data_IF_203910373723
#
_entry.id   IF_203910373723
#
_cell.length_a   1.000
_cell.length_b   1.000
_cell.length_c   1.000
_cell.angle_alpha   90.00
_cell.angle_beta   90.00
_cell.angle_gamma   90.00
#
_symmetry.space_group_name_H-M   'P 1'
#
loop_
_entity.id
_entity.type
_entity.pdbx_description
1 polymer ?
#
# COMPACT_ATOMS: atom_id res chain seq x y z
N UNK A 1 -7.87 -38.93 -12.57
CA UNK A 1 -7.22 -37.32 -12.92
C UNK A 1 -5.83 -37.51 -13.58
N UNK A 2 -5.85 -36.53 -15.20
CA UNK A 2 -4.83 -37.02 -15.40
C UNK A 2 -3.51 -35.48 -15.63
N UNK A 3 -2.68 -35.96 -15.16
CA UNK A 3 -1.61 -35.13 -14.97
C UNK A 3 -1.32 -34.34 -16.23
N UNK A 4 -1.69 -32.99 -17.03
CA UNK A 4 -0.60 -32.52 -18.12
C UNK A 4 0.60 -31.94 -17.18
N UNK A 5 1.56 -32.39 -18.02
CA UNK A 5 2.92 -31.70 -18.22
C UNK A 5 2.91 -30.48 -19.04
N UNK A 6 3.33 -29.72 -18.42
CA UNK A 6 3.68 -28.74 -19.68
C UNK A 6 5.26 -28.63 -19.68
N UNK A 7 5.41 -28.76 -21.12
CA UNK A 7 6.97 -28.64 -21.57
C UNK A 7 7.19 -27.35 -21.39
N UNK A 8 8.84 -27.23 -21.01
CA UNK A 8 9.73 -26.38 -21.14
C UNK A 8 10.70 -25.97 -22.01
N UNK A 9 10.25 -25.37 -23.17
CA UNK A 9 10.97 -24.77 -24.36
C UNK A 9 10.85 -23.35 -25.17
N UNK A 10 9.66 -22.63 -24.47
CA UNK A 10 9.81 -21.78 -24.95
C UNK A 10 10.02 -20.58 -24.58
N UNK A 11 10.52 -20.16 -23.26
CA UNK A 11 11.44 -19.07 -22.92
C UNK A 11 12.66 -18.89 -23.26
N UNK A 12 13.40 -20.26 -24.13
CA UNK A 12 14.91 -20.13 -24.33
C UNK A 12 14.91 -19.43 -25.60
N UNK A 13 13.99 -19.24 -26.63
CA UNK A 13 13.73 -19.15 -28.18
C UNK A 13 14.15 -17.63 -28.25
N UNK A 14 13.58 -16.80 -27.51
CA UNK A 14 13.34 -15.20 -27.72
C UNK A 14 14.29 -14.47 -27.02
N UNK A 15 15.18 -15.04 -26.15
CA UNK A 15 16.79 -14.44 -26.08
C UNK A 15 17.96 -14.60 -26.97
N UNK A 16 17.48 -15.42 -27.83
CA UNK A 16 18.46 -15.75 -29.20
C UNK A 16 17.88 -14.88 -30.64
N UNK A 17 17.81 -14.09 -30.43
CA UNK A 17 16.71 -13.21 -31.81
C UNK A 17 17.43 -11.72 -31.62
N UNK A 18 17.52 -11.46 -30.65
CA UNK A 18 18.14 -10.10 -30.27
C UNK A 18 19.45 -9.38 -30.65
N UNK A 19 20.33 -10.51 -30.91
CA UNK A 19 21.56 -10.77 -30.60
C UNK A 19 22.20 -10.19 -32.18
N UNK A 20 21.12 -10.74 -33.52
CA UNK A 20 21.73 -10.60 -34.85
C UNK A 20 21.22 -9.35 -35.33
N UNK A 21 20.81 -8.18 -34.89
CA UNK A 21 20.56 -7.37 -35.80
C UNK A 21 21.91 -6.44 -35.65
N UNK A 22 22.39 -5.93 -34.87
CA UNK A 22 23.97 -5.17 -34.77
C UNK A 22 25.09 -5.20 -35.40
N UNK A 23 24.24 -5.77 -36.86
CA UNK A 23 25.38 -5.90 -37.91
C UNK A 23 25.31 -4.92 -39.08
N UNK A 24 24.34 -3.76 -39.21
CA UNK A 24 24.22 -3.46 -40.27
C UNK A 24 24.36 -1.60 -39.79
N UNK A 25 25.66 -1.28 -39.65
CA UNK A 25 26.46 -0.09 -40.19
C UNK A 25 25.67 0.50 -41.43
N UNK A 26 24.80 1.68 -41.51
CA UNK A 26 24.64 2.20 -42.34
C UNK A 26 26.12 3.57 -42.69
N UNK A 27 26.66 3.58 -43.39
CA UNK A 27 27.20 4.74 -44.17
C UNK A 27 27.09 5.46 -44.93
N UNK A 28 26.53 6.50 -44.49
CA UNK A 28 25.88 7.75 -44.90
C UNK A 28 26.40 9.14 -44.69
N UNK A 29 27.60 9.68 -45.39
CA UNK A 29 27.68 10.74 -46.37
C UNK A 29 27.93 11.43 -45.21
N UNK A 30 29.35 11.94 -44.88
CA UNK A 30 30.28 13.29 -45.02
C UNK A 30 29.12 14.54 -46.06
N UNK A 31 28.44 15.54 -45.16
CA UNK A 31 28.19 16.61 -45.57
C UNK A 31 28.47 17.86 -44.48
N UNK A 32 29.21 18.60 -44.04
CA UNK A 32 29.19 19.49 -43.18
C UNK A 32 28.32 20.30 -43.45
N UNK A 33 27.10 20.54 -42.38
CA UNK A 33 26.87 21.78 -42.35
C UNK A 33 26.33 22.38 -40.68
N UNK A 34 27.33 22.91 -40.12
CA UNK A 34 26.99 23.19 -38.21
C UNK A 34 26.26 23.87 -38.50
N UNK A 35 24.80 23.05 -38.47
CA UNK A 35 23.37 23.91 -37.85
C UNK A 35 23.15 23.15 -36.05
N UNK A 36 23.74 24.48 -34.89
CA UNK A 36 23.67 24.50 -34.28
C UNK A 36 23.02 23.80 -33.33
N UNK A 37 21.40 23.73 -33.97
CA UNK A 37 20.51 22.91 -33.73
C UNK A 37 20.29 21.68 -33.62
N UNK A 38 21.04 20.95 -34.80
CA UNK A 38 21.46 19.71 -34.31
C UNK A 38 22.26 19.44 -33.39
N UNK A 39 22.99 20.41 -33.18
CA UNK A 39 24.09 19.80 -31.67
C UNK A 39 23.41 19.14 -30.56
N UNK A 40 22.03 20.50 -30.12
CA UNK A 40 21.48 19.83 -29.37
C UNK A 40 20.17 18.47 -29.49
N UNK A 41 20.02 18.02 -30.63
CA UNK A 41 19.21 17.14 -30.18
C UNK A 41 20.23 15.64 -30.58
N UNK A 42 21.96 16.15 -30.69
CA UNK A 42 22.50 14.99 -30.68
C UNK A 42 23.11 15.22 -29.17
N UNK A 43 23.09 15.95 -28.28
CA UNK A 43 23.21 15.95 -26.97
C UNK A 43 22.41 15.04 -26.15
N UNK A 44 20.78 15.80 -26.42
CA UNK A 44 19.39 14.84 -25.90
C UNK A 44 19.58 13.88 -25.95
N UNK A 45 20.00 13.29 -27.50
CA UNK A 45 20.06 11.55 -27.94
C UNK A 45 21.26 11.40 -26.66
N UNK A 46 22.08 11.71 -26.84
CA UNK A 46 23.16 11.30 -25.48
C UNK A 46 22.83 11.24 -24.34
N UNK A 47 22.27 11.27 -23.77
CA UNK A 47 21.75 11.97 -23.03
C UNK A 47 20.81 11.17 -22.19
N UNK A 48 19.84 10.34 -23.10
CA UNK A 48 18.70 9.35 -23.46
C UNK A 48 19.97 8.38 -23.42
N UNK A 49 20.68 7.69 -24.12
CA UNK A 49 21.24 6.65 -24.37
C UNK A 49 22.09 6.37 -22.72
N UNK A 50 22.59 7.45 -22.20
CA UNK A 50 23.20 6.92 -20.82
C UNK A 50 22.00 6.65 -20.16
N UNK A 51 20.72 7.32 -19.86
CA UNK A 51 19.79 6.67 -18.98
C UNK A 51 19.18 5.70 -19.38
N UNK A 52 19.74 5.31 -20.22
CA UNK A 52 19.32 4.01 -20.81
C UNK A 52 20.37 2.81 -20.48
N UNK A 53 21.13 2.87 -20.82
CA UNK A 53 22.47 2.37 -20.01
C UNK A 53 22.35 1.63 -18.48
N UNK A 54 22.15 2.88 -17.61
CA UNK A 54 21.98 2.93 -16.22
C UNK A 54 20.70 1.78 -16.10
N UNK A 55 19.83 2.42 -16.53
CA UNK A 55 18.58 1.02 -16.33
C UNK A 55 18.46 -0.14 -16.59
N UNK A 56 19.49 -0.50 -17.78
CA UNK A 56 19.89 -1.64 -18.28
C UNK A 56 20.92 -2.27 -16.74
N UNK A 57 22.35 -1.81 -16.38
CA UNK A 57 22.26 -1.80 -15.24
C UNK A 57 21.78 -2.08 -13.67
N UNK A 58 20.63 -1.16 -13.29
CA UNK A 58 19.69 -1.59 -12.27
C UNK A 58 19.09 -2.93 -12.86
N UNK A 59 18.86 -3.27 -13.75
CA UNK A 59 17.53 -4.49 -14.41
C UNK A 59 18.98 -5.56 -14.11
N UNK A 60 20.03 -5.75 -14.91
CA UNK A 60 21.12 -6.68 -14.51
C UNK A 60 21.29 -7.07 -12.91
N UNK A 61 21.46 -5.86 -12.13
CA UNK A 61 21.65 -6.13 -10.34
C UNK A 61 20.25 -6.86 -9.69
N UNK A 62 19.17 -6.67 -10.13
CA UNK A 62 17.64 -7.60 -9.54
C UNK A 62 17.88 -8.70 -10.01
N UNK A 63 17.88 -8.99 -11.68
CA UNK A 63 18.28 -10.14 -12.04
C UNK A 63 19.24 -11.60 -11.37
N UNK A 64 19.90 -10.80 -11.02
CA UNK A 64 21.61 -11.40 -9.75
C UNK A 64 20.89 -11.66 -9.10
N UNK A 65 20.57 -11.09 -8.16
CA UNK A 65 19.74 -10.83 -6.61
C UNK A 65 18.64 -12.11 -6.76
N UNK A 66 17.39 -11.76 -7.84
CA UNK A 66 16.55 -13.32 -8.09
C UNK A 66 17.51 -14.76 -7.96
N UNK A 67 18.69 -14.74 -9.09
CA UNK A 67 18.99 -15.71 -9.36
C UNK A 67 19.79 -16.25 -8.02
N UNK A 68 20.36 -16.04 -7.11
CA UNK A 68 20.62 -15.41 -5.39
C UNK A 68 19.73 -16.33 -5.07
N UNK A 69 18.25 -15.76 -4.87
CA UNK A 69 17.10 -16.38 -4.19
C UNK A 69 16.74 -17.82 -4.79
N UNK A 70 16.76 -18.00 -6.01
CA UNK A 70 16.36 -18.85 -6.40
C UNK A 70 17.53 -20.08 -6.24
N UNK A 71 18.54 -19.58 -6.00
CA UNK A 71 19.72 -20.58 -5.44
C UNK A 71 19.54 -21.03 -4.12
N UNK A 72 19.23 -19.81 -3.02
CA UNK A 72 18.79 -20.30 -1.91
C UNK A 72 17.91 -21.31 -1.41
N UNK A 73 16.68 -20.75 -2.69
CA UNK A 73 15.47 -21.76 -2.19
C UNK A 73 15.39 -23.57 -2.99
N UNK A 74 16.44 -23.22 -3.90
CA UNK A 74 17.09 -24.72 -3.90
C UNK A 74 17.85 -25.44 -3.64
N UNK A 75 18.65 -24.67 -2.30
CA UNK A 75 19.23 -25.37 -1.00
C UNK A 75 18.29 -25.79 0.09
N UNK A 76 17.08 -25.07 0.27
CA UNK A 76 16.22 -25.60 1.33
C UNK A 76 15.83 -26.78 0.79
N UNK A 77 15.51 -26.36 -0.63
CA UNK A 77 14.38 -27.76 -1.38
C UNK A 77 15.40 -29.22 -1.19
N UNK A 78 16.90 -29.40 -1.38
CA UNK A 78 17.37 -30.40 -1.25
C UNK A 78 17.85 -30.41 0.07
N UNK A 79 17.82 -29.93 0.80
CA UNK A 79 17.93 -29.84 2.80
C UNK A 79 16.11 -30.85 3.30
N UNK A 80 15.16 -30.28 2.82
CA UNK A 80 13.79 -30.85 2.69
C UNK A 80 14.11 -31.78 2.06
N UNK A 81 14.91 -32.85 0.94
CA UNK A 81 14.63 -34.02 0.26
C UNK A 81 15.28 -34.90 1.03
N UNK A 82 16.21 -34.39 2.04
CA UNK A 82 16.86 -35.42 2.58
C UNK A 82 16.26 -35.34 4.08
N UNK A 83 15.19 -34.56 4.90
CA UNK A 83 14.00 -35.04 5.54
C UNK A 83 13.49 -36.33 5.43
N UNK A 84 12.80 -36.07 4.14
CA UNK A 84 12.66 -37.03 3.36
C UNK A 84 12.47 -38.64 3.49
N UNK A 85 14.08 -38.82 3.02
CA UNK A 85 14.79 -39.71 3.23
C UNK A 85 14.82 -40.23 4.35
N UNK A 86 15.37 -39.01 5.38
CA UNK A 86 15.99 -40.04 7.28
C UNK A 86 13.93 -40.40 7.53
N UNK A 87 13.00 -39.88 6.95
CA UNK A 87 11.69 -40.47 7.45
C UNK A 87 10.97 -41.60 7.11
N UNK A 88 11.40 -41.81 5.90
CA UNK A 88 11.60 -43.19 4.70
C UNK A 88 12.31 -44.57 5.40
N UNK A 89 13.46 -44.17 6.18
CA UNK A 89 14.55 -44.82 6.61
C UNK A 89 13.72 -45.48 8.16
N UNK A 90 13.60 -44.06 8.78
CA UNK A 90 12.44 -44.05 10.48
C UNK A 90 11.65 -45.15 10.08
N UNK A 91 10.59 -44.64 8.89
CA UNK A 91 9.76 -46.06 8.58
C UNK A 91 9.61 -47.21 8.17
N UNK A 92 10.87 -47.57 7.59
CA UNK A 92 11.40 -48.79 7.06
C UNK A 92 12.21 -49.31 8.57
N UNK A 93 12.56 -48.71 9.74
CA UNK A 93 13.36 -49.09 10.74
C UNK A 93 11.94 -49.25 11.91
N UNK A 94 11.04 -48.54 11.56
CA UNK A 94 9.51 -49.48 12.71
C UNK A 94 9.06 -50.50 12.13
N UNK A 95 8.96 -50.27 10.88
CA UNK A 95 8.67 -52.34 10.09
C UNK A 95 9.50 -52.76 10.21
N UNK A 96 10.89 -52.85 10.46
CA UNK A 96 11.44 -53.70 11.23
C UNK A 96 11.27 -54.28 12.40
N UNK A 97 11.39 -53.41 13.27
CA UNK A 97 11.01 -53.27 14.84
C UNK A 97 9.85 -53.50 14.83
N UNK A 98 9.11 -54.41 14.44
CA UNK A 98 7.59 -55.14 14.65
C UNK A 98 7.76 -55.70 15.54
N UNK A 99 8.12 -55.77 16.66
CA UNK A 99 7.98 -56.33 18.32
C UNK A 99 6.86 -56.86 18.54
N UNK A 100 6.36 -58.71 18.52
CA UNK A 100 5.29 -58.82 19.10
C UNK A 100 5.02 -58.29 20.33
N UNK A 101 4.14 -56.33 20.48
CA UNK A 101 3.60 -56.16 21.25
C UNK A 101 2.25 -57.15 21.25
N UNK A 102 2.14 -57.45 22.31
CA UNK A 102 0.75 -58.06 22.52
C UNK A 102 -0.47 -56.90 22.42
N UNK A 103 -1.60 -58.10 22.17
CA UNK A 103 -2.57 -56.49 22.11
C UNK A 103 -3.53 -55.68 22.92
N UNK A 104 -2.83 -56.69 24.58
CA UNK A 104 -2.92 -55.69 25.67
C UNK A 104 -2.03 -54.42 25.55
N UNK A 105 -0.89 -54.17 25.23
CA UNK A 105 -0.31 -53.27 25.52
C UNK A 105 -0.47 -51.89 24.70
N UNK A 106 -1.13 -52.58 23.51
CA UNK A 106 -1.27 -51.70 22.33
C UNK A 106 -2.73 -50.98 22.97
N UNK A 107 -3.43 -51.77 23.68
CA UNK A 107 -4.63 -50.88 23.89
C UNK A 107 -4.35 -49.62 25.50
N UNK A 108 -3.25 -50.36 26.17
CA UNK A 108 -2.75 -49.64 27.22
C UNK A 108 -2.14 -47.91 26.62
N UNK A 109 -1.31 -48.09 25.57
CA UNK A 109 -1.12 -46.79 24.97
C UNK A 109 -1.94 -46.33 23.73
N UNK A 110 -3.21 -47.02 23.19
CA UNK A 110 -3.79 -46.09 22.67
C UNK A 110 -5.03 -45.68 23.78
N UNK A 111 -5.27 -45.98 24.90
CA UNK A 111 -6.13 -45.51 25.95
C UNK A 111 -4.64 -44.21 26.48
N UNK A 112 -3.82 -44.46 26.46
CA UNK A 112 -2.65 -43.06 27.60
C UNK A 112 -2.65 -42.24 26.26
N UNK A 113 -2.60 -42.56 25.07
CA UNK A 113 -2.87 -41.06 23.65
C UNK A 113 -3.78 -40.85 23.95
N UNK A 114 -5.14 -41.18 23.89
CA UNK A 114 -6.29 -40.43 23.53
C UNK A 114 -6.61 -40.11 25.05
N UNK A 115 -5.72 -39.78 26.51
CA UNK A 115 -6.08 -39.11 27.13
C UNK A 115 -4.74 -37.95 27.27
N UNK A 116 -3.56 -38.19 26.65
CA UNK A 116 -2.52 -37.23 26.16
C UNK A 116 -3.45 -36.05 25.08
N UNK A 117 -4.00 -36.98 24.16
CA UNK A 117 -4.93 -36.01 23.48
C UNK A 117 -6.46 -34.93 24.18
N UNK A 118 -6.89 -35.62 24.69
CA UNK A 118 -7.61 -35.18 25.23
C UNK A 118 -7.43 -34.13 25.92
N UNK A 119 -5.95 -34.07 27.02
CA UNK A 119 -5.31 -33.16 27.67
C UNK A 119 -4.88 -32.32 26.91
N UNK A 120 -4.12 -32.19 25.38
CA UNK A 120 -3.92 -31.09 24.96
C UNK A 120 -4.55 -30.59 24.09
N UNK A 121 -5.81 -30.96 24.15
CA UNK A 121 -6.88 -30.20 23.09
C UNK A 121 -7.84 -29.69 24.38
N UNK A 122 -7.77 -30.08 25.39
CA UNK A 122 -8.20 -29.25 26.57
C UNK A 122 -7.24 -27.76 27.21
N UNK A 123 -5.99 -27.96 26.65
CA UNK A 123 -4.90 -27.19 27.02
C UNK A 123 -4.68 -26.10 25.66
N UNK A 124 -5.61 -26.12 24.99
CA UNK A 124 -5.36 -25.21 23.86
C UNK A 124 -6.80 -24.04 24.57
N UNK A 125 -5.97 -23.24 25.08
CA UNK A 125 -7.24 -22.11 25.55
C UNK A 125 -7.51 -21.41 24.12
N UNK A 126 -8.85 -21.55 23.37
CA UNK A 126 -9.17 -20.86 21.83
C UNK A 126 -8.72 -19.42 22.13
N UNK A 127 -7.64 -18.94 21.46
CA UNK A 127 -7.39 -17.64 20.89
C UNK A 127 -8.19 -16.66 21.24
N UNK A 128 -8.23 -15.76 22.05
CA UNK A 128 -9.16 -14.81 22.68
C UNK A 128 -9.16 -13.97 21.74
N UNK A 129 -10.23 -13.73 20.94
CA UNK A 129 -10.45 -12.68 19.99
C UNK A 129 -10.67 -11.38 20.31
N UNK A 130 -10.41 -9.91 20.26
CA UNK A 130 -11.05 -8.78 20.48
C UNK A 130 -11.86 -8.39 18.68
N UNK A 131 -12.27 -7.37 18.72
CA UNK A 131 -12.92 -6.35 17.60
C UNK A 131 -12.81 -5.14 17.99
N UNK A 132 -12.57 -4.28 16.92
CA UNK A 132 -12.32 -2.57 16.86
C UNK A 132 -12.99 -2.46 15.92
N UNK A 133 -13.57 -0.74 16.06
CA UNK A 133 -14.25 -0.30 15.03
C UNK A 133 -13.35 0.88 14.46
N UNK A 134 -12.27 1.03 13.87
CA UNK A 134 -11.95 1.89 13.36
C UNK A 134 -12.62 3.26 12.78
N UNK A 135 -13.46 3.01 11.77
CA UNK A 135 -14.27 3.98 11.80
C UNK A 135 -15.31 4.86 12.45
N UNK A 136 -15.64 3.57 13.37
CA UNK A 136 -16.26 4.65 15.04
C UNK A 136 -15.43 5.39 15.52
N UNK A 137 -14.48 4.85 15.80
CA UNK A 137 -13.01 5.66 16.48
C UNK A 137 -12.81 7.00 15.98
N UNK A 138 -13.10 6.95 14.25
CA UNK A 138 -12.68 8.32 13.53
C UNK A 138 -14.25 9.11 13.47
N UNK A 139 -15.30 8.30 13.73
CA UNK A 139 -16.54 9.65 13.82
C UNK A 139 -16.88 10.26 14.90
N UNK A 140 -16.35 9.23 16.04
CA UNK A 140 -16.96 9.53 17.63
C UNK A 140 -16.23 9.98 18.60
N UNK A 141 -14.66 9.59 18.36
CA UNK A 141 -13.85 10.15 19.27
C UNK A 141 -13.57 11.59 19.22
N UNK A 142 -13.94 12.35 20.88
CA UNK A 142 -13.35 14.12 20.79
C UNK A 142 -12.52 14.26 20.31
N UNK A 143 -11.08 14.10 20.60
CA UNK A 143 -10.01 14.20 19.71
C UNK A 143 -10.41 14.28 17.94
N UNK A 144 -10.31 13.41 17.55
CA UNK A 144 -10.65 13.74 15.96
C UNK A 144 -11.77 14.62 15.62
N UNK A 145 -12.78 14.82 16.57
CA UNK A 145 -13.88 15.85 16.34
C UNK A 145 -13.61 17.25 16.46
N UNK A 146 -12.53 17.80 17.34
CA UNK A 146 -11.18 18.79 17.79
C UNK A 146 -10.69 18.84 16.35
N UNK A 147 -9.86 17.67 15.82
CA UNK A 147 -9.15 18.25 14.75
C UNK A 147 -9.99 18.64 13.71
N UNK A 148 -11.30 18.14 13.35
CA UNK A 148 -11.99 17.98 11.92
C UNK A 148 -12.73 19.69 12.63
N UNK A 149 -12.98 20.10 13.72
CA UNK A 149 -13.21 21.82 13.80
C UNK A 149 -12.19 22.84 13.66
N UNK A 150 -10.88 22.19 14.07
CA UNK A 150 -10.17 23.46 13.77
C UNK A 150 -9.66 23.31 12.41
N UNK A 151 -9.42 22.28 11.34
CA UNK A 151 -9.90 22.28 10.10
C UNK A 151 -10.71 22.99 9.12
N UNK A 152 -12.09 22.83 9.87
CA UNK A 152 -13.10 23.52 8.89
C UNK A 152 -13.31 25.17 9.32
N UNK A 153 -12.38 25.61 10.45
CA UNK A 153 -12.37 26.68 10.97
C UNK A 153 -11.02 27.20 9.99
N UNK A 154 -9.85 26.25 9.51
CA UNK A 154 -8.81 27.11 8.94
C UNK A 154 -9.25 27.06 7.49
N UNK A 155 -10.05 25.98 6.88
CA UNK A 155 -10.72 25.90 5.46
C UNK A 155 -11.14 27.22 5.20
N UNK A 156 -12.18 28.18 6.34
CA UNK A 156 -13.51 28.85 6.29
C UNK A 156 -12.64 30.41 5.90
N UNK A 157 -11.12 30.09 6.58
CA UNK A 157 -10.52 31.19 6.61
C UNK A 157 -9.86 31.62 5.29
N UNK A 158 -9.10 30.27 4.98
CA UNK A 158 -8.58 30.33 3.46
C UNK A 158 -9.74 30.60 2.27
N UNK A 159 -10.93 30.15 2.18
CA UNK A 159 -12.34 30.00 1.74
C UNK A 159 -12.30 31.62 1.43
N UNK A 160 -12.39 32.68 2.79
CA UNK A 160 -12.50 33.83 2.90
C UNK A 160 -11.58 34.95 2.60
N UNK A 161 -9.79 34.39 2.24
CA UNK A 161 -9.59 34.85 1.97
C UNK A 161 -9.40 35.09 -0.01
N UNK A 162 -9.26 33.63 -0.49
CA UNK A 162 -9.44 33.66 -1.76
C UNK A 162 -10.55 34.15 -2.58
N UNK A 163 -11.75 34.15 -1.58
CA UNK A 163 -13.07 34.84 -2.10
C UNK A 163 -12.72 36.35 -2.54
N UNK A 164 -12.09 36.94 -1.08
CA UNK A 164 -11.58 38.16 -1.28
C UNK A 164 -10.97 38.79 -2.35
N UNK A 165 -9.37 38.14 -2.66
CA UNK A 165 -9.19 38.05 -3.76
C UNK A 165 -9.88 37.78 -5.31
N UNK A 166 -10.44 37.01 -5.06
CA UNK A 166 -11.40 36.89 -6.32
C UNK A 166 -12.47 38.08 -6.61
N UNK A 167 -12.91 38.72 -5.75
CA UNK A 167 -13.51 39.15 -5.50
C UNK A 167 -13.03 41.08 -6.02
N UNK A 168 -12.21 41.18 -5.67
CA UNK A 168 -11.03 42.26 -5.68
C UNK A 168 -11.09 42.03 -7.07
N UNK A 169 -10.37 40.97 -8.19
CA UNK A 169 -10.10 40.88 -9.71
C UNK A 169 -11.43 40.79 -10.08
N UNK A 170 -12.77 40.34 -9.69
CA UNK A 170 -14.28 40.95 -10.14
C UNK A 170 -14.07 42.15 -10.43
N UNK A 171 -13.79 42.89 -9.44
CA UNK A 171 -14.24 44.94 -9.30
C UNK A 171 -13.24 45.23 -10.12
N UNK A 172 -12.00 45.02 -9.81
CA UNK A 172 -11.15 45.50 -11.21
C UNK A 172 -11.30 45.26 -12.58
N UNK A 173 -11.86 44.03 -13.28
CA UNK A 173 -12.38 43.42 -14.22
C UNK A 173 -13.65 44.32 -14.70
N UNK A 174 -14.77 44.79 -14.14
CA UNK A 174 -15.36 45.78 -14.17
C UNK A 174 -15.06 47.06 -14.38
N UNK A 175 -14.20 47.60 -13.69
CA UNK A 175 -13.58 49.12 -13.68
C UNK A 175 -12.91 48.93 -15.30
N UNK A 176 -12.25 48.03 -15.89
CA UNK A 176 -11.21 47.56 -17.25
C UNK A 176 -12.46 48.17 -18.26
N UNK A 177 -13.90 48.32 -17.92
CA UNK A 177 -14.83 48.18 -18.75
C UNK A 177 -15.37 49.88 -19.25
N UNK A 178 -15.05 50.46 -18.37
CA UNK A 178 -15.12 52.05 -18.51
C UNK A 178 -13.87 52.89 -18.97
N UNK A 179 -12.78 52.29 -18.97
CA UNK A 179 -11.36 52.95 -19.42
C UNK A 179 -11.37 52.63 -20.87
N UNK A 180 -10.75 53.49 -22.17
CA UNK A 180 -10.18 53.53 -22.76
C UNK A 180 -9.64 52.41 -23.35
N UNK A 181 -9.62 51.80 -24.40
CA UNK A 181 -8.88 50.51 -24.90
C UNK A 181 -7.61 51.20 -24.98
N UNK A 182 -6.57 50.99 -25.01
CA UNK A 182 -5.01 51.31 -25.22
C UNK A 182 -4.66 52.45 -24.38
N UNK A 183 -5.42 52.64 -23.48
CA UNK A 183 -4.40 53.73 -22.57
C UNK A 183 -3.73 53.29 -21.84
N UNK A 184 -2.74 53.67 -21.29
CA UNK A 184 -1.30 53.62 -19.86
C UNK A 184 -2.05 52.98 -19.11
N UNK A 185 -3.22 53.77 -18.76
CA UNK A 185 -3.96 53.50 -17.31
C UNK A 185 -4.76 51.85 -17.49
N UNK A 186 -5.56 51.51 -18.55
CA UNK A 186 -6.01 50.45 -19.11
C UNK A 186 -4.46 49.07 -19.20
N UNK A 187 -3.74 49.36 -19.92
CA UNK A 187 -2.58 48.48 -19.94
C UNK A 187 -1.77 48.46 -18.63
N UNK A 188 -1.61 49.13 -17.55
CA UNK A 188 -1.48 49.02 -15.97
C UNK A 188 -2.58 48.16 -15.44
N UNK A 189 -3.83 48.45 -15.57
CA UNK A 189 -4.81 47.86 -14.53
C UNK A 189 -5.06 46.31 -14.95
N UNK A 190 -4.53 46.12 -17.05
CA UNK A 190 -4.80 44.69 -16.70
C UNK A 190 -3.69 44.07 -16.47
N UNK A 191 -1.77 44.46 -16.15
CA UNK A 191 -1.10 43.60 -15.63
C UNK A 191 -1.69 43.55 -14.35
N UNK A 192 -1.87 43.98 -13.52
CA UNK A 192 -2.62 44.06 -12.15
C UNK A 192 -3.56 43.33 -12.04
N UNK A 193 -4.17 42.97 -12.84
CA UNK A 193 -5.61 41.79 -13.00
C UNK A 193 -4.58 40.48 -13.27
N UNK A 194 -3.49 40.57 -14.22
CA UNK A 194 -3.46 39.13 -14.39
C UNK A 194 -2.15 38.72 -13.74
N UNK A 195 -1.60 39.28 -12.57
CA UNK A 195 -0.46 39.26 -11.56
C UNK A 195 -1.69 38.89 -10.45
N UNK A 196 -2.67 39.21 -9.88
CA UNK A 196 -3.81 38.87 -8.96
C UNK A 196 -4.55 37.47 -9.35
N UNK A 197 -4.46 37.48 -10.78
CA UNK A 197 -5.17 36.07 -10.87
C UNK A 197 -4.06 34.94 -11.02
N UNK A 198 -2.46 35.25 -11.47
CA UNK A 198 -1.51 33.93 -11.38
C UNK A 198 -1.79 34.03 -9.87
N UNK A 199 -2.00 34.99 -9.07
CA UNK A 199 -1.53 34.99 -7.29
C UNK A 199 -2.63 34.39 -6.75
N UNK A 200 -3.90 34.45 -7.12
CA UNK A 200 -5.38 33.86 -6.86
C UNK A 200 -4.89 32.14 -7.14
N UNK A 201 -4.15 31.38 -8.22
CA UNK A 201 -4.60 30.11 -8.97
C UNK A 201 -2.87 29.78 -7.95
N UNK A 202 -1.99 30.42 -7.74
CA UNK A 202 -1.18 29.91 -7.30
C UNK A 202 -1.25 29.51 -5.65
N UNK A 203 -1.87 30.48 -5.40
CA UNK A 203 -2.57 30.04 -3.65
C UNK A 203 -3.57 29.22 -3.60
N UNK A 204 -4.32 28.88 -4.46
CA UNK A 204 -5.23 27.87 -4.47
C UNK A 204 -5.00 26.91 -4.51
N UNK A 205 -3.73 26.33 -5.60
CA UNK A 205 -3.45 25.11 -5.89
C UNK A 205 -2.51 24.81 -4.60
N UNK A 206 -1.74 25.65 -3.91
CA UNK A 206 -0.96 25.51 -2.71
C UNK A 206 -1.26 24.91 -1.81
N UNK A 207 -2.33 25.60 -0.97
CA UNK A 207 -3.85 25.33 -0.24
C UNK A 207 -4.20 24.26 -0.38
N UNK A 208 -4.73 23.81 -1.44
CA UNK A 208 -4.96 22.62 -1.84
C UNK A 208 -4.38 21.18 -1.65
N UNK A 209 -2.49 21.94 -2.29
CA UNK A 209 -1.61 20.66 -1.40
C UNK A 209 -1.42 20.85 -0.17
N UNK A 210 -1.21 21.63 0.86
CA UNK A 210 -0.70 21.95 1.86
C UNK A 210 -2.13 21.11 2.93
N UNK A 211 -3.40 21.36 2.62
CA UNK A 211 -4.36 20.96 3.13
C UNK A 211 -4.51 19.18 3.44
N UNK A 212 -4.52 18.77 2.30
CA UNK A 212 -3.98 17.05 1.43
C UNK A 212 -2.89 16.91 2.64
N UNK A 213 -1.97 17.11 2.60
CA UNK A 213 -0.45 17.08 3.17
C UNK A 213 -1.18 16.74 4.46
N UNK A 214 -1.29 17.83 5.45
CA UNK A 214 -1.64 17.77 6.59
C UNK A 214 -2.87 17.34 7.04
N UNK A 215 -4.00 16.44 6.22
CA UNK A 215 -4.77 15.82 6.59
C UNK A 215 -4.44 14.51 6.72
N UNK A 216 -3.27 14.42 5.48
CA UNK A 216 -2.59 12.73 5.63
C UNK A 216 -1.85 12.83 7.12
N UNK A 217 -0.64 13.70 7.45
CA UNK A 217 0.02 13.02 8.36
C UNK A 217 -0.70 13.23 9.62
N UNK A 218 -2.11 14.09 10.23
CA UNK A 218 -2.86 13.83 11.19
C UNK A 218 -3.46 12.61 11.14
N UNK A 219 -4.30 12.29 9.65
CA UNK A 219 -5.12 11.02 9.70
C UNK A 219 -4.02 9.51 10.22
N UNK A 220 -2.81 9.54 9.44
CA UNK A 220 -2.07 8.55 10.05
C UNK A 220 -1.46 8.79 11.64
N UNK A 221 -1.52 9.99 12.16
CA UNK A 221 -0.43 10.30 13.33
C UNK A 221 -2.05 9.11 14.04
N UNK A 222 -3.54 9.97 14.07
CA UNK A 222 -4.53 9.31 14.74
C UNK A 222 -4.46 7.58 14.93
N UNK A 223 -4.08 7.59 13.35
CA UNK A 223 -4.23 5.79 13.23
C UNK A 223 -2.90 5.17 14.15
N UNK A 224 -1.90 5.53 14.50
CA UNK A 224 -0.69 5.24 15.31
C UNK A 224 -0.90 4.95 16.71
N UNK A 225 -1.77 5.77 17.24
CA UNK A 225 -2.71 6.22 18.16
C UNK A 225 -3.49 4.98 18.56
N UNK A 226 -4.80 5.18 17.45
CA UNK A 226 -5.44 3.56 17.27
C UNK A 226 -4.62 2.57 17.91
N UNK A 227 -4.05 2.36 16.48
CA UNK A 227 -2.93 0.93 17.12
C UNK A 227 -2.13 0.56 18.08
N UNK A 228 -1.69 1.54 19.08
CA UNK A 228 -0.93 1.49 20.45
C UNK A 228 -1.96 1.15 21.17
N UNK A 229 -2.81 1.79 21.25
CA UNK A 229 -4.07 2.02 22.50
C UNK A 229 -4.77 0.18 22.67
N UNK A 230 -4.89 -0.27 20.87
CA UNK A 230 -5.60 -0.93 20.90
C UNK A 230 -4.86 -2.54 21.35
N UNK A 231 -3.09 -2.02 20.99
CA UNK A 231 -2.24 -3.14 21.46
C UNK A 231 -2.42 -3.05 22.87
N UNK A 232 -2.55 -1.81 23.79
CA UNK A 232 -2.27 -1.96 25.19
C UNK A 232 -3.15 -2.68 25.64
N UNK A 233 -5.06 -2.32 25.49
CA UNK A 233 -6.16 -2.37 25.53
C UNK A 233 -6.06 -4.27 25.66
N UNK A 234 -5.59 -4.62 24.21
CA UNK A 234 -5.56 -6.17 24.17
C UNK A 234 -4.44 -6.95 24.74
N UNK A 235 -3.35 -6.57 25.51
CA UNK A 235 -2.44 -6.77 26.94
C UNK A 235 -3.42 -7.25 27.72
N UNK A 236 -4.26 -5.79 28.37
CA UNK A 236 -4.68 -5.78 29.39
C UNK A 236 -5.50 -6.73 29.30
N UNK A 237 -6.93 -7.22 28.45
CA UNK A 237 -7.72 -8.15 28.58
C UNK A 237 -6.97 -9.74 28.05
N UNK A 238 -6.18 -9.92 28.08
CA UNK A 238 -5.60 -11.30 27.26
C UNK A 238 -6.06 -11.36 25.93
N UNK A 239 -6.21 -10.80 25.50
CA UNK A 239 -6.54 -11.41 23.56
C UNK A 239 -5.88 -11.25 23.11
N UNK A 240 -5.21 -12.63 22.06
CA UNK A 240 -4.61 -13.18 21.62
C UNK A 240 -4.76 -12.12 19.83
N UNK A 241 -5.44 -12.08 19.39
CA UNK A 241 -5.75 -11.18 17.88
C UNK A 241 -7.31 -10.19 18.12
N UNK A 242 -6.82 -9.09 17.67
CA UNK A 242 -7.81 -8.06 17.66
C UNK A 242 -8.18 -7.90 16.10
N UNK A 243 -9.01 -8.29 15.49
CA UNK A 243 -9.76 -7.53 14.13
C UNK A 243 -10.86 -6.38 14.29
N UNK A 244 -10.46 -5.66 12.76
CA UNK A 244 -11.34 -4.75 12.57
C UNK A 244 -12.45 -5.22 12.24
N UNK A 245 -13.45 -4.28 12.82
CA UNK A 245 -14.82 -4.38 12.38
C UNK A 245 -15.21 -2.93 11.38
N UNK A 246 -15.44 -3.73 10.65
CA UNK A 246 -15.91 -2.77 9.40
C UNK A 246 -17.58 -2.79 8.91
N UNK A 247 -18.34 -2.21 9.17
CA UNK A 247 -19.58 -2.63 8.68
C UNK A 247 -19.85 -2.04 7.57
N UNK A 248 -20.59 -2.79 6.09
CA UNK A 248 -20.70 -2.20 5.06
C UNK A 248 -22.16 -1.47 4.98
N UNK A 249 -22.01 0.05 4.54
CA UNK A 249 -23.49 1.09 4.80
C UNK A 249 -24.15 0.86 3.59
N UNK A 250 -25.41 0.32 3.69
CA UNK A 250 -26.36 0.40 2.99
C UNK A 250 -27.21 1.34 2.91
N UNK A 251 -28.37 2.05 1.97
CA UNK A 251 -27.67 1.37 0.00
C UNK A 251 -26.15 1.91 0.26
N UNK A 252 -25.40 1.45 -0.94
CA UNK A 252 -24.15 1.69 -1.48
C UNK A 252 -24.47 2.71 -2.88
N UNK A 253 -23.35 3.69 -2.66
CA UNK A 253 -23.88 4.76 -3.67
C UNK A 253 -23.56 4.42 -5.23
N UNK A 254 -22.54 3.52 -5.34
CA UNK A 254 -22.17 2.75 -6.76
C UNK A 254 -21.76 1.30 -6.29
N UNK A 255 -22.11 0.53 -7.51
CA UNK A 255 -21.50 -1.12 -7.91
C UNK A 255 -19.78 -0.76 -7.16
N UNK A 256 -19.50 0.02 -7.35
CA UNK A 256 -17.94 -0.11 -7.34
C UNK A 256 -17.55 0.45 -6.10
N UNK A 257 -18.55 0.96 -5.37
CA UNK A 257 -18.01 1.36 -3.79
C UNK A 257 -18.84 0.43 -3.16
N UNK A 258 -20.13 -0.62 -3.34
CA UNK A 258 -20.40 -1.80 -2.60
C UNK A 258 -19.16 -2.93 -2.70
N UNK A 259 -18.74 -2.75 -3.95
CA UNK A 259 -17.26 -4.03 -4.54
C UNK A 259 -16.55 -3.81 -3.47
N UNK A 260 -15.87 -2.39 -3.21
CA UNK A 260 -15.08 -1.95 -2.12
C UNK A 260 -15.21 -2.29 -1.02
N UNK A 261 -16.88 -1.67 -0.33
CA UNK A 261 -17.38 -2.39 0.81
C UNK A 261 -17.42 -3.41 1.33
N UNK A 262 -17.46 -4.42 0.20
CA UNK A 262 -17.15 -6.25 0.46
C UNK A 262 -15.86 -6.17 0.87
N UNK A 263 -15.17 -5.82 -0.57
CA UNK A 263 -13.27 -6.13 0.21
C UNK A 263 -12.98 -5.89 1.29
N UNK A 264 -13.66 -4.75 1.95
CA UNK A 264 -12.61 -4.32 3.59
C UNK A 264 -13.92 -4.90 4.03
N UNK A 265 -14.49 -5.36 3.88
CA UNK A 265 -15.63 -6.39 5.62
C UNK A 265 -14.38 -7.23 5.57
N UNK A 266 -13.63 -7.03 6.96
CA UNK A 266 -12.78 -8.61 6.78
C UNK A 266 -13.79 -9.61 7.73
N UNK A 267 -14.27 -9.35 8.69
CA UNK A 267 -15.40 -9.90 9.59
C UNK A 267 -16.40 -10.10 9.93
N UNK A 268 -17.04 -10.84 8.96
CA UNK A 268 -18.57 -11.30 8.61
C UNK A 268 -19.13 -11.76 9.75
N UNK A 269 -18.92 -12.77 10.49
CA UNK A 269 -19.69 -12.88 11.88
C UNK A 269 -18.00 -13.14 13.23
N UNK A 270 -18.77 -12.72 14.20
CA UNK A 270 -17.78 -13.06 15.61
C UNK A 270 -18.50 -12.92 16.47
N UNK A 271 -18.99 -13.37 16.76
CA UNK A 271 -20.57 -14.35 18.05
C UNK A 271 -19.42 -14.79 19.46
N UNK A 272 -18.54 -14.25 19.64
CA UNK A 272 -18.15 -14.19 20.86
C UNK A 272 -16.37 -13.24 21.30
N UNK A 273 -16.35 -12.61 19.71
CA UNK A 273 -15.17 -11.59 20.12
C UNK A 273 -16.19 -10.76 21.08
N UNK A 274 -14.75 -9.62 21.89
CA UNK A 274 -14.89 -8.97 22.92
C UNK A 274 -14.69 -7.67 21.55
N UNK A 275 -15.75 -6.86 21.61
CA UNK A 275 -15.39 -5.45 21.58
C UNK A 275 -15.15 -4.74 22.06
N UNK A 276 -14.11 -4.24 21.34
CA UNK A 276 -12.82 -3.10 22.73
C UNK A 276 -13.11 -1.71 22.15
N UNK A 277 -14.00 -1.52 21.32
CA UNK A 277 -14.18 -0.16 20.36
C UNK A 277 -14.38 1.26 21.16
N UNK A 278 -15.21 0.99 22.18
CA UNK A 278 -15.40 2.17 23.34
C UNK A 278 -14.46 2.38 24.64
N UNK A 279 -13.87 1.08 24.56
CA UNK A 279 -12.82 1.10 25.48
C UNK A 279 -11.40 2.24 25.05
N UNK A 280 -11.22 1.70 23.62
CA UNK A 280 -10.08 2.35 22.79
C UNK A 280 -10.25 3.80 22.40
N UNK A 281 -11.51 4.29 22.84
CA UNK A 281 -12.11 5.42 22.41
C UNK A 281 -11.79 6.36 23.58
N UNK A 282 -12.23 5.62 24.77
CA UNK A 282 -12.22 6.22 26.00
C UNK A 282 -11.08 6.59 26.45
N UNK A 283 -10.08 5.84 25.99
CA UNK A 283 -8.34 6.07 26.63
C UNK A 283 -8.40 6.90 25.61
N UNK A 284 -7.87 7.12 24.15
CA UNK A 284 -8.32 8.17 23.10
C UNK A 284 -8.37 9.79 23.53
N UNK A 285 -9.55 9.74 24.41
CA UNK A 285 -9.68 11.17 24.70
C UNK A 285 -9.49 11.19 26.02
N UNK A 286 -8.30 10.65 26.56
CA UNK A 286 -8.33 10.47 28.07
C UNK A 286 -6.59 11.25 27.86
N UNK A 287 -5.37 10.78 26.80
CA UNK A 287 -4.63 10.96 26.39
C UNK A 287 -4.88 12.60 26.09
N UNK A 288 -3.60 13.48 26.66
CA UNK A 288 -3.87 14.99 26.92
C UNK A 288 -2.88 15.37 25.48
#
# INVERSE_FOLDING_TARGET
MKNRKIPWPFILVSILLVTLCSGFIFDWGKKKTKDPNKMEAVAKQKEKLAAQDQRFAELNEKIAEQARLLAEQQKKFAELAGITKRLDEIQANLKKRKVDINDSDMSMIQETIKQQVKLNVRNRNMPKAGVVSIREIFRNCKKVAKYRQESTAERQRIDAELTKLGNEIKAQKAGLKILKNGSENYLAQVKEILEKQALLQAQQEFYKQQVALKEQRITESIYGEILRVTGEIAKQKDLDWVFEKSEPEFPALSPTELELSMGMHKLLYGGGCLDITNEVMAQLDSEK
#
